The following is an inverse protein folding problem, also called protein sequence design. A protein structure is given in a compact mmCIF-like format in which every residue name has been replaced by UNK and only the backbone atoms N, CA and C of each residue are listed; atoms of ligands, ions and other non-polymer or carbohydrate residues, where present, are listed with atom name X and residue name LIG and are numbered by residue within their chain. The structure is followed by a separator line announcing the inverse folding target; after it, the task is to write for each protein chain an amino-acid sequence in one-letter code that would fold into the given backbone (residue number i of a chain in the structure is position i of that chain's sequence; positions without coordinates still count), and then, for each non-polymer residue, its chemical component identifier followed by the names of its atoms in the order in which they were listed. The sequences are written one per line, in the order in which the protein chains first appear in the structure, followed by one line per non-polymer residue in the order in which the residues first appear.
data_IF_241877991872
#
_entry.id   IF_241877991872
#
_cell.length_a   1.000
_cell.length_b   1.000
_cell.length_c   1.000
_cell.angle_alpha   90.00
_cell.angle_beta   90.00
_cell.angle_gamma   90.00
#
_symmetry.space_group_name_H-M   'P 1'
#
loop_
_entity.id
_entity.type
_entity.pdbx_description
1 polymer ?
#
# COMPACT_ATOMS: atom_id res chain seq x y z
N UNK A 1 1.39 -1.61 -21.75
CA UNK A 1 1.12 -2.65 -21.16
C UNK A 1 1.07 -3.26 -20.46
N UNK A 2 2.45 -4.22 -20.47
CA UNK A 2 3.04 -5.01 -19.79
C UNK A 2 4.02 -4.34 -18.71
N UNK A 3 4.39 -3.00 -18.99
CA UNK A 3 4.65 -2.07 -17.32
C UNK A 3 3.54 -1.58 -16.01
N UNK A 4 2.68 -1.78 -16.84
CA UNK A 4 1.46 -1.61 -15.83
C UNK A 4 1.36 -2.29 -14.89
N UNK A 5 1.09 -3.53 -15.80
CA UNK A 5 0.94 -4.55 -14.48
C UNK A 5 2.05 -5.06 -13.89
N UNK A 6 3.45 -4.94 -14.10
CA UNK A 6 4.34 -4.77 -13.52
C UNK A 6 4.68 -3.63 -11.80
N UNK A 7 4.36 -2.98 -12.13
CA UNK A 7 3.96 -1.52 -11.13
C UNK A 7 2.90 -1.96 -10.56
N UNK A 8 2.24 -2.41 -10.70
CA UNK A 8 0.45 -2.94 -10.25
C UNK A 8 1.31 -3.73 -9.35
N UNK A 9 1.59 -5.19 -9.34
CA UNK A 9 2.45 -6.43 -8.80
C UNK A 9 2.93 -5.71 -7.93
N UNK A 10 4.22 -5.02 -8.29
CA UNK A 10 4.96 -3.77 -7.02
C UNK A 10 4.48 -3.81 -5.94
N UNK A 11 3.85 -2.40 -6.45
CA UNK A 11 2.66 -1.74 -5.42
C UNK A 11 1.77 -2.69 -4.51
N UNK A 12 1.23 -3.65 -4.74
CA UNK A 12 0.15 -4.32 -4.32
C UNK A 12 1.56 -5.41 -2.99
N UNK A 13 2.66 -5.73 -3.78
CA UNK A 13 3.39 -6.39 -2.55
C UNK A 13 3.87 -5.29 -1.93
N UNK A 14 4.67 -4.01 -1.75
CA UNK A 14 5.15 -3.22 -1.12
C UNK A 14 3.52 -2.72 -0.29
N UNK A 15 2.69 -2.43 -0.73
CA UNK A 15 1.37 -1.95 0.06
C UNK A 15 1.20 -3.46 1.24
N UNK A 16 1.15 -4.23 0.69
CA UNK A 16 0.60 -5.36 1.42
C UNK A 16 1.55 -5.47 2.63
N UNK A 17 3.15 -5.83 2.54
CA UNK A 17 4.34 -5.77 3.39
C UNK A 17 3.69 -5.09 4.45
N UNK A 18 3.86 -3.12 4.03
CA UNK A 18 3.86 -2.24 4.80
C UNK A 18 2.28 -2.67 6.09
N UNK A 19 1.47 -3.13 5.14
CA UNK A 19 -0.17 -3.42 6.06
C UNK A 19 0.23 -4.45 6.68
N UNK A 20 0.66 -5.47 6.72
CA UNK A 20 0.96 -6.99 7.47
C UNK A 20 2.41 -6.49 8.66
N UNK A 21 3.25 -5.38 7.80
CA UNK A 21 4.20 -5.37 8.90
C UNK A 21 3.95 -4.34 9.68
N UNK A 22 3.11 -2.97 9.47
CA UNK A 22 2.25 -2.26 10.64
C UNK A 22 1.49 -2.85 11.68
N UNK A 23 0.60 -3.63 11.14
CA UNK A 23 -0.08 -4.99 12.21
C UNK A 23 1.10 -5.29 13.67
N UNK A 24 2.00 -6.56 12.94
CA UNK A 24 2.19 -7.07 13.45
C UNK A 24 3.96 -6.49 14.31
N UNK A 25 4.24 -5.22 13.59
CA UNK A 25 4.64 -4.09 15.09
C UNK A 25 4.10 -3.60 16.31
N UNK A 26 2.95 -3.92 16.35
CA UNK A 26 1.72 -3.03 16.90
C UNK A 26 1.63 -4.57 18.03
N UNK A 27 1.42 -5.90 17.26
CA UNK A 27 1.09 -6.91 17.76
C UNK A 27 2.38 -7.43 19.40
N UNK A 28 3.85 -6.80 18.77
CA UNK A 28 4.66 -6.99 19.33
C UNK A 28 5.13 -6.34 20.57
N UNK A 29 4.32 -5.20 20.55
CA UNK A 29 4.24 -3.85 21.35
C UNK A 29 2.66 -4.63 22.56
N UNK A 30 1.91 -5.47 21.86
CA UNK A 30 1.17 -6.03 23.00
C UNK A 30 1.73 -7.02 24.00
N UNK A 31 1.63 -7.13 24.82
CA UNK A 31 1.96 -8.23 25.99
C UNK A 31 0.87 -8.15 26.97
N UNK A 32 0.55 -9.83 26.72
CA UNK A 32 -0.89 -10.25 28.02
C UNK A 32 -0.37 -10.44 29.42
N UNK A 33 0.54 -10.49 28.98
CA UNK A 33 1.57 -10.68 30.25
C UNK A 33 1.52 -12.55 30.81
N UNK A 34 1.30 -13.09 29.65
CA UNK A 34 1.37 -14.76 29.67
C UNK A 34 1.79 -15.26 28.52
N UNK A 35 2.30 -16.45 28.95
CA UNK A 35 2.83 -17.03 27.35
C UNK A 35 2.00 -17.22 26.35
N UNK A 36 2.61 -16.62 24.89
CA UNK A 36 2.03 -15.96 23.68
C UNK A 36 3.05 -16.56 22.63
N UNK A 37 2.31 -17.14 21.52
CA UNK A 37 3.22 -17.20 20.58
C UNK A 37 2.36 -16.82 19.01
N UNK A 38 2.58 -17.57 17.60
CA UNK A 38 2.37 -17.18 16.68
C UNK A 38 2.09 -18.32 15.53
N UNK A 39 0.97 -18.87 15.24
CA UNK A 39 0.78 -19.67 14.10
C UNK A 39 1.73 -19.69 12.86
N UNK A 40 2.25 -19.72 12.41
CA UNK A 40 3.74 -19.89 10.95
C UNK A 40 2.23 -19.94 10.14
N UNK A 41 1.27 -20.87 9.94
CA UNK A 41 0.61 -21.02 8.72
C UNK A 41 0.07 -19.91 8.65
N UNK A 42 -1.33 -19.38 9.37
CA UNK A 42 -1.67 -18.57 9.14
C UNK A 42 -0.91 -16.87 9.78
N UNK A 43 -0.19 -16.84 9.97
CA UNK A 43 0.90 -15.36 10.10
C UNK A 43 0.90 -15.43 8.03
N UNK A 44 1.53 -16.45 7.35
CA UNK A 44 2.00 -16.38 6.33
C UNK A 44 0.49 -15.95 5.82
N UNK A 45 -0.42 -16.46 5.48
CA UNK A 45 -1.55 -16.63 5.22
C UNK A 45 -2.32 -14.75 5.42
N UNK A 46 -1.90 -15.02 6.59
CA UNK A 46 -2.57 -12.81 6.69
C UNK A 46 -1.83 -12.02 6.00
N UNK A 47 -0.20 -12.15 5.35
CA UNK A 47 0.34 -11.77 4.47
C UNK A 47 -0.04 -11.86 3.51
N UNK A 48 -0.71 -13.22 2.61
CA UNK A 48 -0.49 -13.58 1.64
C UNK A 48 -2.34 -12.54 1.23
N UNK A 49 -2.82 -13.01 2.48
CA UNK A 49 -4.47 -11.92 1.90
C UNK A 49 -4.05 -9.99 2.20
N UNK A 50 -3.22 -9.65 2.52
CA UNK A 50 -2.69 -8.28 2.04
C UNK A 50 -2.21 -8.10 1.12
N UNK A 51 -1.25 -9.03 0.55
CA UNK A 51 -0.76 -8.58 -1.03
C UNK A 51 -2.09 -8.99 -2.13
N UNK A 52 -2.91 -10.04 -2.03
CA UNK A 52 -3.45 -10.30 -2.94
C UNK A 52 -5.00 -8.92 -2.85
N UNK A 53 -5.19 -8.98 -1.76
CA UNK A 53 -6.77 -7.96 -1.47
C UNK A 53 -6.24 -6.40 -2.15
N UNK A 54 -5.01 -6.35 -1.60
CA UNK A 54 -4.12 -4.92 -2.57
C UNK A 54 -4.09 -5.03 -3.54
N UNK A 55 -3.63 -5.90 -4.02
CA UNK A 55 -3.80 -6.20 -5.58
C UNK A 55 -4.61 -6.11 -6.39
N UNK A 56 -5.99 -6.83 -6.02
CA UNK A 56 -7.26 -6.94 -6.28
C UNK A 56 -7.79 -5.46 -6.47
N UNK A 57 -8.34 -4.78 -5.15
CA UNK A 57 -8.13 -3.49 -5.19
C UNK A 57 -7.80 -2.01 -6.26
N UNK A 58 -6.51 -2.48 -6.32
CA UNK A 58 -5.54 -1.75 -7.07
C UNK A 58 -6.05 -2.12 -8.67
N UNK A 59 -6.37 -2.94 -8.89
CA UNK A 59 -6.16 -3.57 -10.44
C UNK A 59 -7.58 -3.05 -10.72
N UNK A 60 -8.71 -2.88 -10.01
CA UNK A 60 -10.19 -2.78 -9.80
C UNK A 60 -10.11 -1.23 -10.17
N UNK A 61 -9.02 -0.15 -9.57
CA UNK A 61 -9.24 1.14 -9.76
C UNK A 61 -8.08 1.46 -10.87
N UNK A 62 -7.46 0.05 -11.53
CA UNK A 62 -6.67 0.53 -12.54
C UNK A 62 -7.53 0.19 -14.11
N UNK A 63 -8.58 -0.77 -14.00
CA UNK A 63 -9.04 -1.97 -15.10
C UNK A 63 -10.51 -0.70 -15.37
N UNK A 64 -11.07 -0.17 -14.26
CA UNK A 64 -12.73 0.34 -14.75
C UNK A 64 -12.41 2.29 -14.64
N UNK A 65 -10.89 2.54 -14.52
CA UNK A 65 -11.20 3.79 -14.76
C UNK A 65 -11.53 5.15 -14.35
N UNK A 66 -12.60 4.84 -13.26
CA UNK A 66 -14.11 5.82 -13.08
C UNK A 66 -13.71 5.90 -12.34
N UNK A 67 -14.59 6.78 -11.00
CA UNK A 67 -14.44 7.62 -9.83
C UNK A 67 -15.24 6.05 -9.16
N UNK A 68 -16.11 5.47 -9.73
CA UNK A 68 -16.75 4.26 -9.09
C UNK A 68 -15.30 3.22 -8.83
N UNK A 69 -14.41 2.72 -9.86
CA UNK A 69 -13.63 1.88 -9.52
C UNK A 69 -12.40 2.40 -8.52
N UNK A 70 -12.10 3.75 -8.52
CA UNK A 70 -11.23 3.96 -7.41
C UNK A 70 -11.70 4.08 -5.86
N UNK A 71 -13.13 4.35 -5.85
CA UNK A 71 -13.82 4.03 -4.30
C UNK A 71 -13.72 3.07 -4.01
N UNK A 72 -14.20 2.13 -4.85
CA UNK A 72 -14.53 0.62 -4.50
C UNK A 72 -13.07 -0.21 -4.78
N UNK A 73 -12.20 0.42 -5.03
CA UNK A 73 -10.65 -0.53 -5.26
C UNK A 73 -9.98 0.15 -3.96
N UNK A 74 -10.42 1.56 -3.32
CA UNK A 74 -10.20 1.65 -2.09
C UNK A 74 -10.53 0.89 -0.94
N UNK A 75 -11.65 0.44 -0.85
CA UNK A 75 -13.19 -0.19 -0.24
C UNK A 75 -12.58 -1.95 -0.23
N UNK A 76 -11.98 -2.49 -1.10
CA UNK A 76 -11.39 -3.48 -1.34
C UNK A 76 -10.04 -4.04 -0.39
N UNK A 77 -9.03 -2.56 -0.55
CA UNK A 77 -7.61 -2.48 0.26
C UNK A 77 -8.47 -2.02 1.55
N UNK A 78 -9.40 -1.51 2.06
CA UNK A 78 -9.78 -1.64 3.50
C UNK A 78 -10.21 -2.79 3.87
N UNK A 79 -11.25 -3.33 3.46
CA UNK A 79 -11.35 -4.64 3.47
C UNK A 79 -10.05 -5.71 3.78
N UNK A 80 -9.22 -5.70 2.87
CA UNK A 80 -8.07 -6.15 3.03
C UNK A 80 -7.11 -6.31 4.41
N UNK A 81 -7.29 -5.19 4.54
CA UNK A 81 -6.44 -4.69 6.34
C UNK A 81 -7.40 -5.03 7.13
N UNK A 82 -8.73 -5.42 7.42
CA UNK A 82 -9.71 -6.54 7.97
C UNK A 82 -9.39 -7.51 8.21
N UNK A 83 -9.32 -8.13 6.78
CA UNK A 83 -9.00 -9.55 6.82
C UNK A 83 -7.32 -9.84 7.08
N UNK A 84 -6.96 -9.42 6.82
CA UNK A 84 -5.48 -9.18 7.06
C UNK A 84 -5.46 -9.35 8.76
N UNK A 85 -5.61 -8.40 9.57
CA UNK A 85 -5.62 -7.81 10.94
C UNK A 85 -6.38 -9.30 11.42
N UNK A 86 -7.74 -9.80 11.39
CA UNK A 86 -8.15 -11.11 11.42
C UNK A 86 -7.58 -12.18 11.51
N UNK A 87 -7.04 -12.40 10.14
CA UNK A 87 -6.09 -13.32 10.36
C UNK A 87 -5.29 -13.38 11.02
N UNK A 88 -4.11 -12.69 11.37
CA UNK A 88 -3.19 -12.04 12.09
C UNK A 88 -3.59 -12.85 13.66
N UNK A 89 -4.74 -12.59 13.63
CA UNK A 89 -5.47 -12.42 15.00
C UNK A 89 -5.62 -13.81 15.64
N UNK A 90 -6.14 -14.84 14.40
CA UNK A 90 -6.61 -15.93 14.41
C UNK A 90 -5.00 -16.98 14.58
N UNK A 91 -3.95 -16.16 14.03
CA UNK A 91 -2.35 -16.39 14.32
C UNK A 91 -2.12 -16.41 15.96
N UNK A 92 -2.52 -15.62 16.40
CA UNK A 92 -1.74 -15.44 17.75
C UNK A 92 -2.65 -16.62 18.75
N UNK A 93 -1.70 -17.37 19.36
CA UNK A 93 -1.85 -18.35 20.21
C UNK A 93 -1.59 -18.04 21.49
N UNK A 94 -2.21 -18.06 22.59
CA UNK A 94 -1.76 -17.54 24.14
C UNK A 94 -2.61 -18.65 25.00
N UNK A 95 -2.14 -18.70 26.29
CA UNK A 95 -2.24 -19.58 27.43
C UNK A 95 -3.61 -18.98 27.71
N UNK A 96 -4.84 -18.53 26.99
CA UNK A 96 -6.20 -18.34 27.30
C UNK A 96 -7.05 -18.16 26.12
N UNK A 97 -8.03 -17.61 26.38
CA UNK A 97 -9.35 -17.35 24.99
C UNK A 97 -9.48 -16.32 25.42
N UNK A 98 -9.55 -15.72 24.01
CA UNK A 98 -9.97 -14.53 23.64
C UNK A 98 -11.14 -14.10 23.02
N UNK A 99 -11.75 -12.99 23.68
CA UNK A 99 -13.29 -12.74 23.53
C UNK A 99 -13.18 -11.35 23.01
N UNK A 100 -14.08 -11.31 22.09
CA UNK A 100 -14.39 -9.97 21.32
C UNK A 100 -15.32 -9.59 21.43
N UNK A 101 -15.20 -8.27 21.59
CA UNK A 101 -17.06 -7.04 21.18
C UNK A 101 -17.56 -6.97 20.58
N UNK A 102 -18.60 -7.61 19.73
CA UNK A 102 -18.52 -7.42 18.60
C UNK A 102 -19.23 -6.18 18.07
N UNK A 103 -19.20 -5.05 18.72
CA UNK A 103 -19.33 -3.92 18.23
C UNK A 103 -18.57 -3.05 17.64
N UNK A 104 -17.20 -3.39 18.58
CA UNK A 104 -15.57 -2.55 18.05
C UNK A 104 -15.37 -3.49 17.03
N UNK A 105 -15.52 -4.88 16.57
CA UNK A 105 -15.15 -5.35 15.31
C UNK A 105 -16.04 -5.10 14.44
N UNK A 106 -17.17 -4.78 14.33
CA UNK A 106 -17.83 -4.04 13.07
C UNK A 106 -17.28 -2.62 13.09
N UNK A 107 -17.27 -1.79 14.32
CA UNK A 107 -17.15 -0.31 14.20
C UNK A 107 -15.12 -0.75 13.39
N UNK A 108 -14.38 -1.43 13.83
CA UNK A 108 -13.07 -1.41 13.26
C UNK A 108 -13.25 -1.96 11.84
N UNK A 109 -14.17 -2.64 11.47
CA UNK A 109 -13.95 -2.76 9.85
C UNK A 109 -14.98 -2.17 8.80
N UNK A 110 -15.70 -0.77 9.22
CA UNK A 110 -16.20 0.01 8.91
C UNK A 110 -15.32 0.84 8.67
N UNK A 111 -14.73 1.62 9.92
CA UNK A 111 -13.54 2.45 9.94
C UNK A 111 -12.34 2.06 9.11
N UNK A 112 -11.69 0.61 8.91
CA UNK A 112 -10.67 0.40 7.81
C UNK A 112 -11.57 0.42 6.07
N UNK A 113 -12.06 -0.24 5.98
CA UNK A 113 -13.01 -0.29 4.83
C UNK A 113 -13.51 1.38 4.39
N UNK A 114 -14.06 2.37 5.31
CA UNK A 114 -14.43 3.72 4.75
C UNK A 114 -13.49 4.73 4.77
N UNK A 115 -12.55 4.78 5.48
CA UNK A 115 -11.15 5.44 5.12
C UNK A 115 -10.57 4.53 3.94
N UNK A 116 -10.14 3.35 3.80
CA UNK A 116 -9.46 3.11 2.81
C UNK A 116 -10.23 3.37 1.54
N UNK A 117 -11.60 3.03 1.66
CA UNK A 117 -12.55 3.88 0.00
C UNK A 117 -11.65 4.87 -0.32
N UNK A 118 -11.56 5.84 0.72
CA UNK A 118 -10.99 7.37 0.34
C UNK A 118 -9.77 7.51 -0.21
N UNK A 119 -8.93 6.46 0.00
CA UNK A 119 -7.50 6.66 -0.21
C UNK A 119 -6.72 6.85 -1.56
N UNK A 120 -7.52 5.80 -2.46
CA UNK A 120 -7.02 5.96 -3.61
C UNK A 120 -7.74 6.72 -4.81
N UNK A 121 -8.71 7.40 -4.67
CA UNK A 121 -9.25 8.58 -5.27
C UNK A 121 -8.71 9.59 -4.84
N UNK A 122 -8.19 9.56 -3.12
CA UNK A 122 -7.34 10.90 -2.82
C UNK A 122 -5.69 11.02 -3.48
N UNK A 123 -5.58 9.41 -3.19
CA UNK A 123 -4.35 9.70 -4.17
C UNK A 123 -3.53 9.49 -5.58
N UNK A 124 -4.75 9.26 -6.24
CA UNK A 124 -4.79 9.46 -7.80
C UNK A 124 -5.63 10.44 -8.49
N UNK A 125 -5.78 11.55 -7.63
CA UNK A 125 -6.51 12.18 -7.90
C UNK A 125 -5.95 13.54 -9.48
N UNK A 126 -4.44 13.79 -9.23
CA UNK A 126 -3.65 13.96 -9.77
C UNK A 126 -1.96 13.73 -9.67
N UNK A 127 -0.98 13.89 -10.82
CA UNK A 127 0.25 13.87 -10.39
C UNK A 127 1.00 14.50 -9.25
N UNK A 128 0.43 15.30 -8.35
CA UNK A 128 1.43 16.21 -7.66
C UNK A 128 2.04 15.49 -6.19
N UNK A 129 2.49 15.32 -6.05
CA UNK A 129 3.18 15.17 -4.43
C UNK A 129 1.94 15.39 -2.94
N UNK A 130 1.55 16.29 -3.11
CA UNK A 130 0.15 16.61 -1.90
C UNK A 130 -1.12 15.25 -2.24
N UNK A 131 -1.18 15.02 -3.34
CA UNK A 131 -2.31 13.90 -3.18
C UNK A 131 -1.82 12.56 -2.99
N UNK A 132 -0.58 12.28 -3.56
CA UNK A 132 0.10 11.13 -3.02
C UNK A 132 0.22 11.17 -1.41
N UNK A 133 1.15 12.18 -1.04
CA UNK A 133 0.88 12.11 0.51
C UNK A 133 -0.29 11.87 1.21
N UNK A 134 -1.49 12.95 0.81
CA UNK A 134 -2.72 12.61 1.30
C UNK A 134 -3.40 11.38 1.27
N UNK A 135 -3.08 10.70 0.01
CA UNK A 135 -3.88 8.72 0.15
C UNK A 135 -2.74 8.22 0.88
N UNK A 136 -1.34 8.26 0.98
CA UNK A 136 -0.69 7.39 1.64
C UNK A 136 -1.46 7.85 3.35
N UNK A 137 -1.77 8.89 3.83
CA UNK A 137 -1.77 9.43 4.99
C UNK A 137 -3.29 8.56 5.81
N UNK A 138 -4.13 8.75 4.33
CA UNK A 138 -5.67 7.94 4.53
C UNK A 138 -5.54 6.62 4.75
N UNK A 139 -4.28 5.45 3.64
CA UNK A 139 -4.19 4.54 4.00
C UNK A 139 -3.60 4.37 5.46
N UNK A 140 -2.82 4.65 5.93
CA UNK A 140 -2.40 4.84 7.52
C UNK A 140 -3.31 4.82 8.49
N UNK A 141 -4.02 6.18 8.41
CA UNK A 141 -5.16 6.52 9.15
C UNK A 141 -6.56 5.17 8.99
N UNK A 142 -6.64 4.27 7.64
CA UNK A 142 -7.31 3.08 7.80
C UNK A 142 -6.63 1.89 8.64
N UNK A 143 -5.29 2.14 8.39
CA UNK A 143 -4.92 0.19 9.26
C UNK A 143 -4.86 0.89 10.53
N UNK A 144 -4.50 2.50 11.11
CA UNK A 144 -3.92 2.52 12.41
C UNK A 144 -5.75 2.25 13.27
N UNK A 145 -6.18 3.00 12.27
CA UNK A 145 -7.83 3.10 13.54
C UNK A 145 -8.55 1.87 13.38
N UNK A 146 -7.97 1.20 11.97
CA UNK A 146 -8.76 -0.36 12.54
C UNK A 146 -8.07 -0.86 13.55
N UNK A 147 -6.78 -1.26 13.15
CA UNK A 147 -5.93 -1.87 14.17
C UNK A 147 -6.45 -1.68 15.56
N UNK A 148 -6.36 -0.64 16.32
CA UNK A 148 -6.55 0.02 17.37
C UNK A 148 -7.54 -0.74 17.92
N UNK A 149 -8.74 0.05 16.88
CA UNK A 149 -9.70 -0.05 17.35
C UNK A 149 -10.41 -1.49 17.32
N UNK A 150 -9.83 -2.68 16.87
CA UNK A 150 -9.89 -3.82 16.75
C UNK A 150 -9.38 -4.23 18.30
N UNK A 151 -8.54 -3.86 18.20
CA UNK A 151 -7.38 -4.21 19.76
C UNK A 151 -8.30 -3.88 20.73
N UNK A 152 -8.59 -3.11 20.61
CA UNK A 152 -10.04 -2.57 22.23
C UNK A 152 -11.03 -3.36 22.07
N UNK A 153 -11.69 -4.15 21.17
CA UNK A 153 -12.39 -5.58 21.39
C UNK A 153 -11.99 -6.79 22.08
N UNK A 154 -10.29 -6.71 22.25
CA UNK A 154 -9.79 -8.24 22.54
C UNK A 154 -10.17 -7.96 23.93
N UNK A 155 -10.33 -8.96 24.84
CA UNK A 155 -10.58 -9.54 26.25
C UNK A 155 -9.72 -10.92 26.26
N UNK A 156 -8.86 -10.97 27.05
CA UNK A 156 -8.00 -12.17 27.11
C UNK A 156 -8.42 -12.56 28.24
N UNK A 157 -8.80 -13.91 28.72
CA UNK A 157 -9.44 -14.88 29.85
C UNK A 157 -7.98 -15.46 29.97
N UNK A 158 -7.02 -15.38 30.85
CA UNK A 158 -5.76 -16.54 30.95
C UNK A 158 -6.70 -17.66 31.61
N UNK A 159 -6.46 -19.28 30.80
CA UNK A 159 -6.96 -20.64 31.00
C UNK A 159 -5.28 -21.73 31.00
N UNK A 160 -5.25 -21.64 32.27
CA UNK A 160 -3.75 -22.68 31.93
C UNK A 160 -4.07 -23.95 31.76
N UNK A 161 -4.78 -24.21 31.40
CA UNK A 161 -5.63 -25.82 30.20
C UNK A 161 -4.99 -25.25 28.33
N UNK A 162 -5.29 -24.52 28.59
CA UNK A 162 -5.00 -23.92 26.66
C UNK A 162 -3.54 -23.77 26.57
N UNK A 163 -2.38 -24.07 25.74
CA UNK A 163 -0.92 -24.70 25.71
C UNK A 163 -1.00 -23.81 24.30
N UNK A 164 0.03 -23.12 24.26
CA UNK A 164 0.37 -22.08 23.27
C UNK A 164 1.33 -23.91 22.50
N UNK A 165 1.18 -23.86 21.03
CA UNK A 165 2.02 -24.77 20.76
C UNK A 165 3.48 -24.60 20.88
N UNK A 166 3.93 -25.85 20.50
CA UNK A 166 5.56 -26.10 20.37
C UNK A 166 5.97 -25.92 19.27
N UNK A 167 5.18 -25.55 18.12
CA UNK A 167 5.81 -25.23 17.03
C UNK A 167 5.08 -23.80 16.52
N UNK A 168 5.16 -22.87 18.03
CA UNK A 168 4.14 -21.21 17.34
C UNK A 168 5.44 -20.53 17.50
N UNK A 169 5.14 -19.61 16.58
CA UNK A 169 6.83 -18.99 16.44
C UNK A 169 6.68 -18.10 17.50
N UNK A 170 7.82 -17.85 17.95
CA UNK A 170 8.04 -16.73 19.08
C UNK A 170 7.79 -15.35 18.62
N UNK A 171 7.96 -14.62 19.35
CA UNK A 171 7.83 -12.95 19.07
C UNK A 171 9.33 -12.18 18.60
N UNK A 172 10.30 -13.12 19.20
CA UNK A 172 11.50 -12.94 18.58
C UNK A 172 11.83 -13.55 17.28
N UNK A 173 11.41 -14.02 16.42
CA UNK A 173 11.44 -14.71 15.51
C UNK A 173 10.27 -14.11 14.63
N UNK A 174 9.36 -13.55 15.07
CA UNK A 174 8.19 -12.64 14.56
C UNK A 174 8.89 -11.32 13.94
N UNK A 175 9.36 -10.82 15.50
CA UNK A 175 10.16 -9.67 14.75
C UNK A 175 11.26 -9.58 13.89
N UNK A 176 12.40 -10.24 13.60
CA UNK A 176 12.94 -10.42 12.37
C UNK A 176 12.67 -10.84 11.21
N UNK A 177 11.46 -11.42 11.15
CA UNK A 177 10.17 -11.39 9.75
C UNK A 177 9.85 -10.04 9.78
N UNK A 178 9.22 -9.29 10.45
CA UNK A 178 8.87 -8.03 10.31
C UNK A 178 9.58 -6.83 10.11
N UNK A 179 11.31 -7.23 10.44
CA UNK A 179 12.27 -6.41 10.16
C UNK A 179 12.74 -6.55 8.74
N UNK A 180 12.68 -7.60 8.24
CA UNK A 180 13.12 -8.11 7.01
C UNK A 180 12.01 -7.65 5.85
N UNK A 181 10.54 -7.78 6.44
CA UNK A 181 9.23 -7.16 5.58
C UNK A 181 9.39 -6.10 5.72
N UNK A 182 9.67 -5.15 6.70
CA UNK A 182 9.73 -3.41 6.66
C UNK A 182 11.16 -3.14 5.71
N UNK A 183 12.18 -3.55 6.21
CA UNK A 183 13.88 -3.28 5.33
C UNK A 183 13.02 -4.02 3.78
N UNK A 184 12.58 -4.65 3.01
CA UNK A 184 11.88 -4.84 1.89
C UNK A 184 11.34 -3.71 1.40
N UNK A 185 10.42 -3.24 2.23
CA UNK A 185 9.52 -1.99 1.84
C UNK A 185 10.09 -1.24 1.29
N UNK A 186 11.21 -0.59 2.33
CA UNK A 186 12.14 0.86 2.31
C UNK A 186 12.95 0.56 0.93
N UNK A 187 13.45 -0.91 0.66
CA UNK A 187 14.58 -1.33 -0.83
C UNK A 187 13.45 -0.82 -1.77
N UNK A 188 12.07 -1.78 -2.38
CA UNK A 188 11.45 -1.21 -3.11
C UNK A 188 11.06 -0.32 -3.21
N UNK A 189 10.57 0.93 -2.16
CA UNK A 189 9.95 2.44 -2.51
C UNK A 189 11.48 3.03 -2.77
N UNK A 190 12.26 2.56 -2.23
CA UNK A 190 14.43 3.54 -2.91
C UNK A 190 14.20 3.11 -4.62
N UNK A 191 14.19 1.89 -4.74
CA UNK A 191 13.85 1.23 -5.68
C UNK A 191 13.52 2.11 -7.58
N UNK A 192 11.73 2.65 -6.60
CA UNK A 192 10.83 2.61 -7.59
C UNK A 192 11.04 4.76 -7.66
N UNK A 193 11.87 5.23 -6.54
CA UNK A 193 12.09 6.47 -6.55
C UNK A 193 13.13 6.60 -7.52
N UNK A 194 14.44 5.78 -7.48
CA UNK A 194 15.47 5.63 -8.14
C UNK A 194 15.11 5.70 -9.74
N UNK A 195 14.17 4.68 -10.01
CA UNK A 195 13.63 4.19 -11.53
C UNK A 195 12.66 6.03 -11.94
N UNK A 196 11.95 6.27 -11.21
CA UNK A 196 11.26 7.17 -11.17
C UNK A 196 12.43 8.75 -11.86
N UNK A 197 13.65 8.90 -10.95
CA UNK A 197 14.52 10.44 -11.20
C UNK A 197 14.91 9.71 -12.53
N UNK A 198 15.31 8.19 -12.44
CA UNK A 198 15.86 8.02 -13.85
C UNK A 198 15.24 8.72 -15.23
N UNK A 199 13.86 8.23 -14.70
CA UNK A 199 13.20 7.91 -16.14
C UNK A 199 13.06 9.76 -16.74
N UNK A 200 12.44 10.18 -15.58
CA UNK A 200 12.70 11.67 -15.27
C UNK A 200 13.81 12.47 -16.43
N UNK A 201 14.70 12.02 -15.81
CA UNK A 201 16.19 12.78 -16.26
C UNK A 201 16.50 12.24 -17.99
N UNK A 202 16.10 10.83 -18.41
CA UNK A 202 15.90 10.80 -19.45
C UNK A 202 15.12 11.57 -20.46
N UNK A 203 14.24 11.52 -20.06
CA UNK A 203 12.83 12.22 -20.80
C UNK A 203 13.36 13.74 -20.89
N UNK A 204 13.91 14.25 -20.06
CA UNK A 204 14.12 15.78 -20.27
C UNK A 204 15.17 15.78 -21.12
N UNK A 205 16.60 15.23 -21.39
CA UNK A 205 17.63 14.70 -21.96
C UNK A 205 16.98 14.70 -23.11
N UNK A 206 16.12 14.05 -23.89
CA UNK A 206 15.48 13.62 -25.16
C UNK A 206 14.72 15.08 -25.45
N UNK A 207 14.19 15.35 -24.60
CA UNK A 207 13.22 16.68 -25.15
C UNK A 207 14.12 17.65 -25.62
N UNK A 208 15.43 17.99 -24.59
CA UNK A 208 16.34 18.86 -24.85
C UNK A 208 17.26 18.46 -26.32
N UNK A 209 17.55 17.39 -26.44
CA UNK A 209 18.58 16.89 -27.97
C UNK A 209 17.03 17.10 -28.87
N UNK A 210 16.54 16.83 -28.62
CA UNK A 210 14.95 17.40 -30.09
C UNK A 210 14.76 18.52 -30.13
N UNK A 211 14.74 19.39 -28.91
CA UNK A 211 15.03 20.85 -29.32
C UNK A 211 16.00 21.54 -30.01
N UNK A 212 17.29 21.04 -29.43
CA UNK A 212 18.62 21.81 -29.94
C UNK A 212 18.23 21.04 -31.78
N UNK A 213 17.89 19.90 -32.16
CA UNK A 213 17.82 19.31 -33.53
C UNK A 213 16.97 20.17 -34.29
N UNK A 214 16.25 20.43 -33.64
CA UNK A 214 14.96 21.78 -34.20
C UNK A 214 15.43 22.99 -35.01
N UNK A 215 15.96 23.42 -33.38
CA UNK A 215 16.80 24.45 -33.43
C UNK A 215 17.96 24.55 -34.67
N UNK A 216 18.59 23.10 -34.88
CA UNK A 216 19.82 23.73 -35.69
C UNK A 216 19.34 23.14 -37.06
N UNK A 217 17.95 23.18 -37.42
CA UNK A 217 17.59 23.12 -38.51
C UNK A 217 17.11 24.46 -39.78
N UNK A 218 17.78 24.43 -40.39
CA UNK A 218 17.74 26.14 -41.70
C UNK A 218 16.57 26.20 -42.13
N UNK A 219 15.56 25.34 -41.64
CA UNK A 219 14.24 25.55 -42.43
C UNK A 219 13.57 26.13 -41.19
N UNK A 220 12.34 27.19 -40.77
CA UNK A 220 11.71 26.94 -40.27
C UNK A 220 10.56 25.77 -39.81
N UNK A 221 10.72 25.61 -38.57
CA UNK A 221 9.72 24.89 -38.17
C UNK A 221 8.47 25.59 -36.86
N UNK A 222 7.56 25.27 -37.45
CA UNK A 222 6.14 25.18 -36.67
C UNK A 222 5.54 23.90 -36.54
N UNK A 223 5.39 23.75 -35.09
CA UNK A 223 4.20 23.01 -34.53
C UNK A 223 3.21 23.19 -33.92
N UNK A 224 2.07 23.07 -34.06
CA UNK A 224 0.76 23.20 -34.13
C UNK A 224 -0.54 22.15 -33.88
N UNK A 225 -1.05 22.75 -32.69
CA UNK A 225 -2.33 21.51 -32.25
C UNK A 225 -3.42 22.02 -33.19
N UNK A 226 -4.14 21.72 -34.16
CA UNK A 226 -5.46 22.33 -35.09
C UNK A 226 -4.42 23.65 -35.42
N UNK A 227 -5.34 24.52 -35.16
CA UNK A 227 -5.39 25.88 -35.93
C UNK A 227 -4.19 26.87 -34.89
N UNK A 228 -3.90 26.61 -33.90
CA UNK A 228 -3.37 27.22 -32.66
C UNK A 228 -1.35 27.17 -32.49
N UNK A 229 -0.87 27.31 -32.95
CA UNK A 229 0.76 27.24 -32.78
C UNK A 229 1.12 27.02 -31.32
N UNK A 230 2.20 26.28 -31.24
CA UNK A 230 2.17 25.44 -29.95
C UNK A 230 3.41 25.82 -29.89
N UNK A 231 4.50 25.72 -30.68
CA UNK A 231 6.11 25.88 -30.64
C UNK A 231 6.68 26.32 -32.35
N UNK A 232 7.93 27.10 -31.91
CA UNK A 232 8.62 27.09 -32.90
C UNK A 232 9.57 26.90 -32.73
N UNK A 233 10.89 26.55 -33.80
CA UNK A 233 12.15 27.01 -34.23
C UNK A 233 13.17 28.60 -33.58
N UNK A 234 13.91 28.30 -33.51
CA UNK A 234 14.81 29.74 -33.76
C UNK A 234 14.54 30.47 -35.30
N UNK A 235 15.08 29.15 -36.18
CA UNK A 235 14.85 29.76 -37.32
C UNK A 235 13.57 30.78 -37.98
N UNK A 236 12.62 29.67 -37.38
CA UNK A 236 11.22 30.58 -38.01
C UNK A 236 10.44 31.79 -37.19
N UNK A 237 11.61 31.74 -35.70
CA UNK A 237 11.10 33.28 -34.97
C UNK A 237 12.25 33.97 -35.39
N UNK A 238 13.05 34.26 -36.35
CA UNK A 238 13.59 35.17 -36.84
C UNK A 238 13.54 35.73 -38.67
N UNK A 239 12.39 34.58 -39.05
CA UNK A 239 11.98 35.27 -40.42
C UNK A 239 10.57 36.41 -40.31
#
# INVERSE_FOLDING_TARGET
GHMRHVWLVVSAISTGFGIWSTHFIAMLAFSPGIPSGYNIALTALSLAAAIVLTCAGLAMAMVQNSSFGLWFGGAVVGGGIATMHYLGMAAFEVEGTVLWDPVLVVASILLGTLIGATALPAGLRDASMKWKVTGSLLLTAAICSHHFTAMGAVSIIPDPTMKVSPNALPSTWLAVGVAIASFTVILLALAGLALDIRDQRRSALEADRMRGLANAAVEGLLVCDGEVAVTVNHSFATL
#
